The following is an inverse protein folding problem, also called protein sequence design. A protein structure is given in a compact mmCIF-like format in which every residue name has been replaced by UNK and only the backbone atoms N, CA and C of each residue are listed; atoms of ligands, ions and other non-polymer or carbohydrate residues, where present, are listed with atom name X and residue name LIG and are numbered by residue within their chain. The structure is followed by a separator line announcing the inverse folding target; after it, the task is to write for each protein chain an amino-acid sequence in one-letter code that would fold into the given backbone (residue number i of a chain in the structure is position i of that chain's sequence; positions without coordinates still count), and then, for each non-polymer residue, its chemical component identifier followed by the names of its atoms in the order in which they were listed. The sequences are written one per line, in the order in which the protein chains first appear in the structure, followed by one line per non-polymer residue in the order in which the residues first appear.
data_IF_975422752194
#
_entry.id   IF_975422752194
#
_cell.length_a   1.000
_cell.length_b   1.000
_cell.length_c   1.000
_cell.angle_alpha   90.00
_cell.angle_beta   90.00
_cell.angle_gamma   90.00
#
_symmetry.space_group_name_H-M   'P 1'
#
loop_
_entity.id
_entity.type
_entity.pdbx_description
1 polymer ?
#
# COMPACT_ATOMS: atom_id res chain seq x y z
N UNK A 1 -42.71 -7.89 -19.21
CA UNK A 1 -41.79 -8.30 -19.65
C UNK A 1 -41.05 -7.59 -18.68
N UNK A 2 -40.40 -8.76 -17.31
CA UNK A 2 -39.50 -8.42 -16.61
C UNK A 2 -38.22 -8.32 -16.86
N UNK A 3 -37.65 -7.44 -17.60
CA UNK A 3 -35.61 -7.62 -17.93
C UNK A 3 -35.21 -8.22 -16.62
N UNK A 4 -35.04 -9.50 -16.17
CA UNK A 4 -34.06 -9.96 -15.38
C UNK A 4 -32.51 -9.54 -16.10
N UNK A 5 -32.20 -8.46 -15.49
CA UNK A 5 -30.43 -8.36 -14.83
C UNK A 5 -30.11 -9.43 -14.66
N UNK A 6 -29.44 -9.86 -15.33
CA UNK A 6 -28.81 -11.37 -14.76
C UNK A 6 -27.93 -10.80 -14.70
N UNK A 7 -27.15 -11.00 -13.10
CA UNK A 7 -25.76 -10.69 -12.90
C UNK A 7 -25.37 -11.68 -13.31
N UNK A 8 -24.34 -11.52 -14.25
CA UNK A 8 -23.61 -12.87 -14.70
C UNK A 8 -22.54 -12.91 -13.48
N UNK A 9 -22.75 -13.65 -12.91
CA UNK A 9 -21.69 -14.30 -11.56
C UNK A 9 -20.60 -15.24 -12.56
N UNK A 10 -19.55 -14.29 -12.70
CA UNK A 10 -18.50 -14.91 -13.24
C UNK A 10 -17.74 -16.01 -12.69
N UNK A 11 -17.84 -17.32 -12.86
CA UNK A 11 -16.95 -18.21 -12.20
C UNK A 11 -15.53 -18.20 -11.94
N UNK A 12 -14.85 -17.96 -10.98
CA UNK A 12 -13.53 -17.81 -11.16
C UNK A 12 -12.65 -19.28 -10.16
N UNK A 13 -11.99 -19.65 -11.07
CA UNK A 13 -11.39 -20.96 -9.93
C UNK A 13 -10.11 -20.32 -9.42
N UNK A 14 -9.55 -19.41 -9.53
CA UNK A 14 -8.15 -18.46 -8.90
C UNK A 14 -8.69 -16.98 -8.76
N UNK A 15 -8.04 -16.56 -7.30
CA UNK A 15 -8.45 -14.95 -7.17
C UNK A 15 -6.97 -14.62 -7.19
N UNK A 16 -6.72 -13.82 -7.50
CA UNK A 16 -4.92 -12.74 -6.99
C UNK A 16 -6.04 -11.49 -6.53
N UNK A 17 -5.68 -10.97 -5.38
CA UNK A 17 -6.20 -10.04 -4.55
C UNK A 17 -5.30 -9.28 -4.27
N UNK A 18 -5.11 -8.28 -4.94
CA UNK A 18 -3.62 -7.46 -4.97
C UNK A 18 -3.77 -6.20 -4.31
N UNK A 19 -3.23 -5.60 -3.01
CA UNK A 19 -3.44 -4.29 -2.60
C UNK A 19 -2.56 -3.32 -3.28
N UNK A 20 -2.98 -1.96 -3.10
CA UNK A 20 -2.32 -0.60 -3.42
C UNK A 20 -1.86 -1.04 -2.51
N UNK A 21 0.06 -0.18 -2.96
CA UNK A 21 1.01 -0.06 -1.95
C UNK A 21 1.08 1.34 -1.92
N UNK A 22 1.80 2.05 -1.11
CA UNK A 22 1.65 3.46 -0.60
C UNK A 22 3.66 3.37 -0.06
N UNK A 23 4.28 3.35 -1.29
CA UNK A 23 5.51 4.08 -0.35
C UNK A 23 5.49 5.29 0.13
N UNK A 24 5.82 4.93 1.74
CA UNK A 24 6.04 6.55 2.22
C UNK A 24 7.25 7.01 2.46
N UNK A 25 8.46 6.55 1.82
CA UNK A 25 9.58 7.36 2.06
C UNK A 25 10.93 6.20 2.11
N UNK A 26 12.32 6.79 2.19
CA UNK A 26 13.27 6.48 2.29
C UNK A 26 14.16 6.69 3.27
N UNK A 27 14.93 5.60 3.20
CA UNK A 27 16.13 5.93 4.29
C UNK A 27 17.70 5.57 3.86
N UNK A 28 18.63 5.90 4.39
CA UNK A 28 20.13 5.42 4.02
C UNK A 28 20.67 5.59 5.13
N UNK A 29 21.15 4.38 5.61
CA UNK A 29 22.08 4.05 6.87
C UNK A 29 22.81 3.42 6.99
N UNK A 30 24.39 3.21 7.07
CA UNK A 30 25.67 3.00 7.15
C UNK A 30 25.89 1.88 6.04
N UNK A 31 25.21 3.06 4.25
CA UNK A 31 25.54 2.45 3.39
C UNK A 31 24.03 1.68 2.64
N UNK A 32 23.45 1.28 4.24
CA UNK A 32 22.06 0.35 3.03
C UNK A 32 21.11 1.52 2.84
N UNK A 33 21.01 1.54 1.89
CA UNK A 33 19.57 2.09 0.95
C UNK A 33 18.35 1.02 1.47
N UNK A 34 17.23 2.07 1.56
CA UNK A 34 15.97 1.25 1.88
C UNK A 34 14.93 2.46 1.67
N UNK A 35 13.24 1.43 2.10
CA UNK A 35 12.16 1.99 1.59
C UNK A 35 11.16 1.54 2.43
N UNK A 36 10.27 2.46 3.00
CA UNK A 36 8.96 1.98 4.08
C UNK A 36 7.67 2.09 2.88
N UNK A 37 7.08 1.44 3.13
CA UNK A 37 5.94 1.19 2.44
C UNK A 37 4.49 0.49 3.26
N UNK A 38 3.05 0.83 2.45
CA UNK A 38 1.98 0.71 3.95
C UNK A 38 1.21 -0.05 2.33
N UNK A 39 0.26 -1.19 2.22
CA UNK A 39 -0.64 -1.74 1.47
C UNK A 39 -1.83 -1.51 2.22
N UNK A 40 -2.92 -1.02 1.14
CA UNK A 40 -4.17 -0.82 1.46
C UNK A 40 -5.09 -1.57 0.83
N UNK A 41 -5.75 -2.02 2.16
CA UNK A 41 -7.42 -3.18 2.09
C UNK A 41 -8.60 -2.86 1.07
N UNK A 42 -8.57 -1.40 1.70
CA UNK A 42 -9.85 -1.36 0.55
C UNK A 42 -9.52 -0.46 -0.94
N UNK A 43 -8.61 -0.45 -1.40
CA UNK A 43 -7.92 -0.10 -2.54
C UNK A 43 -6.75 -1.63 -3.53
N UNK A 44 -7.64 -2.10 -4.59
CA UNK A 44 -7.36 -3.68 -5.07
C UNK A 44 -7.64 -3.68 -5.95
N UNK A 45 -6.41 -4.24 -6.58
CA UNK A 45 -6.61 -5.06 -7.90
C UNK A 45 -6.94 -6.52 -8.21
N UNK A 46 -7.69 -6.87 -8.67
CA UNK A 46 -8.04 -8.46 -8.48
C UNK A 46 -7.64 -9.23 -9.90
N UNK A 47 -6.97 -9.94 -10.35
CA UNK A 47 -6.92 -11.16 -11.14
C UNK A 47 -7.76 -12.52 -11.26
N UNK A 48 -8.49 -12.39 -11.84
CA UNK A 48 -9.78 -13.32 -11.73
C UNK A 48 -9.22 -14.66 -12.92
N UNK A 49 -8.96 -15.48 -12.91
CA UNK A 49 -8.94 -16.65 -13.59
C UNK A 49 -10.50 -17.87 -13.59
N UNK A 50 -10.78 -17.90 -14.48
CA UNK A 50 -12.20 -19.12 -15.22
C UNK A 50 -11.33 -20.35 -15.06
N UNK A 51 -12.40 -21.56 -15.34
CA UNK A 51 -11.91 -22.82 -15.45
C UNK A 51 -11.17 -23.10 -16.58
N UNK A 52 -11.72 -22.51 -17.62
CA UNK A 52 -11.26 -22.23 -19.01
C UNK A 52 -10.02 -21.59 -19.02
N UNK A 53 -9.36 -21.16 -18.47
CA UNK A 53 -8.08 -19.85 -18.59
C UNK A 53 -8.47 -18.70 -18.71
N UNK A 54 -9.42 -18.41 -19.27
CA UNK A 54 -9.90 -16.84 -19.18
C UNK A 54 -9.72 -15.85 -18.25
N UNK A 55 -8.78 -14.63 -18.31
CA UNK A 55 -8.44 -13.59 -17.33
C UNK A 55 -9.09 -12.28 -17.43
N UNK A 56 -9.65 -12.39 -15.72
CA UNK A 56 -10.32 -10.79 -15.92
C UNK A 56 -9.78 -10.24 -14.93
N UNK A 57 -9.53 -8.84 -15.10
CA UNK A 57 -8.99 -7.84 -14.07
C UNK A 57 -10.26 -7.04 -13.94
N UNK A 58 -10.14 -6.98 -12.71
CA UNK A 58 -11.38 -6.03 -11.63
C UNK A 58 -10.70 -5.13 -10.20
N UNK A 59 -10.44 -4.11 -11.03
CA UNK A 59 -10.52 -2.99 -9.80
C UNK A 59 -11.36 -2.21 -9.04
N UNK A 60 -11.00 -1.37 -7.95
CA UNK A 60 -11.79 -0.97 -7.00
C UNK A 60 -10.68 1.04 -7.06
N UNK A 61 -9.71 0.92 -7.57
CA UNK A 61 -8.98 2.13 -7.74
C UNK A 61 -9.13 3.17 -8.15
N UNK A 62 -9.06 4.29 -7.81
CA UNK A 62 -10.19 5.59 -8.69
C UNK A 62 -9.36 5.75 -9.80
N UNK A 63 -7.77 5.49 -9.55
CA UNK A 63 -7.24 6.44 -10.46
C UNK A 63 -6.51 5.40 -11.80
N UNK A 64 -6.74 5.64 -13.31
CA UNK A 64 -6.31 4.76 -14.03
C UNK A 64 -4.32 4.20 -14.06
N UNK A 65 -4.12 5.56 -13.81
CA UNK A 65 -2.18 5.79 -14.05
C UNK A 65 -1.82 4.74 -12.66
N UNK A 66 -2.78 4.83 -11.52
CA UNK A 66 -2.37 3.64 -10.56
C UNK A 66 -2.56 2.17 -10.55
N UNK A 67 -4.08 2.01 -11.32
CA UNK A 67 -4.51 1.02 -12.01
C UNK A 67 -3.60 -0.08 -12.96
N UNK A 68 -3.03 0.99 -14.12
CA UNK A 68 -1.90 0.72 -14.87
C UNK A 68 -0.40 0.54 -14.10
N UNK A 69 -0.07 0.89 -13.25
CA UNK A 69 1.34 0.75 -12.27
C UNK A 69 1.11 -0.10 -11.28
N UNK A 70 -0.05 -1.34 -10.86
CA UNK A 70 -0.62 -1.86 -10.15
C UNK A 70 -0.74 -3.40 -11.00
N UNK A 71 -1.27 -3.08 -11.61
CA UNK A 71 -1.55 -4.27 -12.77
C UNK A 71 0.18 -4.97 -12.98
N UNK A 72 1.32 -4.14 -13.17
CA UNK A 72 2.05 -4.99 -13.90
C UNK A 72 2.73 -5.13 -12.35
N UNK A 73 2.85 -4.61 -11.37
CA UNK A 73 3.17 -5.63 -10.27
C UNK A 73 2.72 -6.56 -10.08
N UNK A 74 1.14 -6.47 -9.71
CA UNK A 74 0.43 -7.89 -9.76
C UNK A 74 0.55 -8.90 -10.19
N UNK A 75 0.32 -8.27 -11.97
CA UNK A 75 0.62 -9.74 -12.74
C UNK A 75 2.35 -10.17 -12.99
N UNK A 76 2.97 -9.75 -12.35
CA UNK A 76 4.45 -10.30 -12.08
C UNK A 76 4.52 -10.73 -10.83
N UNK A 77 3.75 -10.84 -9.74
CA UNK A 77 3.05 -11.56 -8.88
C UNK A 77 2.88 -12.98 -9.11
N UNK A 78 1.51 -12.81 -10.04
CA UNK A 78 0.51 -13.71 -10.74
C UNK A 78 1.58 -14.54 -10.89
N UNK A 79 2.01 -14.32 -12.08
CA UNK A 79 3.12 -15.13 -13.56
C UNK A 79 4.44 -15.49 -12.41
N UNK A 80 4.54 -15.06 -10.90
CA UNK A 80 5.72 -15.08 -11.15
C UNK A 80 6.95 -14.69 -11.15
N UNK A 81 6.83 -13.60 -12.02
CA UNK A 81 8.14 -12.88 -12.51
C UNK A 81 8.62 -11.36 -11.83
N UNK A 82 8.50 -11.77 -10.49
CA UNK A 82 9.13 -10.74 -9.73
C UNK A 82 10.34 -10.14 -9.62
N UNK A 83 11.34 -10.87 -10.25
CA UNK A 83 13.02 -10.28 -10.81
C UNK A 83 12.65 -9.42 -11.91
N UNK A 84 11.84 -9.54 -13.03
CA UNK A 84 11.89 -8.56 -13.81
C UNK A 84 11.48 -6.50 -13.33
N UNK A 85 10.90 -7.14 -12.40
CA UNK A 85 10.23 -5.31 -11.49
C UNK A 85 11.56 -4.84 -11.07
N UNK A 86 11.13 -3.67 -11.13
CA UNK A 86 12.84 -2.58 -10.64
C UNK A 86 12.41 -2.54 -8.78
N UNK A 87 13.13 -1.98 -8.36
CA UNK A 87 13.68 -2.03 -6.84
C UNK A 87 12.72 -2.07 -5.73
N UNK A 88 11.37 -0.72 -6.90
CA UNK A 88 10.67 -0.23 -6.06
C UNK A 88 8.83 -0.58 -5.74
N UNK A 89 8.83 -1.50 -7.31
CA UNK A 89 7.92 -2.41 -7.62
C UNK A 89 8.06 -3.74 -6.69
N UNK A 90 9.19 -4.34 -6.60
CA UNK A 90 9.84 -5.32 -5.88
C UNK A 90 9.61 -5.39 -4.37
N UNK A 91 9.82 -3.96 -3.54
CA UNK A 91 9.13 -3.81 -2.71
C UNK A 91 7.60 -3.54 -2.19
N UNK A 92 6.80 -3.42 -2.92
CA UNK A 92 5.55 -3.31 -3.71
C UNK A 92 4.92 -4.80 -3.88
N UNK A 93 5.52 -5.56 -4.06
CA UNK A 93 5.59 -6.73 -4.56
C UNK A 93 5.81 -7.69 -3.26
N UNK A 94 7.11 -7.60 -2.57
CA UNK A 94 7.27 -7.95 -1.63
C UNK A 94 6.25 -8.43 -0.20
N UNK A 95 5.95 -6.28 -0.14
CA UNK A 95 4.87 -6.18 0.86
C UNK A 95 3.69 -6.52 0.48
N UNK A 96 3.36 -7.02 -0.35
CA UNK A 96 1.60 -7.25 -0.99
C UNK A 96 1.89 -9.02 0.07
N UNK A 97 2.80 -9.64 0.05
CA UNK A 97 2.68 -10.77 0.93
C UNK A 97 3.02 -10.64 2.43
N UNK A 98 3.29 -9.63 2.81
CA UNK A 98 3.60 -9.69 4.30
C UNK A 98 2.71 -8.88 5.16
N UNK A 99 2.67 -7.45 4.56
CA UNK A 99 1.39 -6.57 4.98
C UNK A 99 1.56 -5.37 6.33
N UNK A 100 0.60 -4.84 6.66
CA UNK A 100 1.18 -3.81 7.74
C UNK A 100 2.27 -2.97 7.23
N UNK A 101 2.69 -2.05 8.15
CA UNK A 101 3.92 -1.42 7.63
C UNK A 101 4.71 -1.64 7.73
N UNK A 102 5.62 -1.75 6.52
CA UNK A 102 6.91 -2.30 6.58
C UNK A 102 8.10 -1.54 6.32
N UNK A 103 9.40 -1.63 6.89
CA UNK A 103 10.74 -1.38 6.55
C UNK A 103 11.37 -1.95 5.79
N UNK A 104 11.91 -1.99 4.34
CA UNK A 104 13.07 -2.73 3.36
C UNK A 104 13.89 -2.35 3.46
N UNK A 105 14.86 -2.93 3.25
CA UNK A 105 16.14 -2.88 2.99
C UNK A 105 16.65 -2.99 1.70
N UNK A 106 17.54 -2.88 0.61
CA UNK A 106 17.97 -3.25 -0.63
C UNK A 106 19.50 -3.41 -0.30
N UNK A 107 19.97 -4.81 -0.18
CA UNK A 107 20.76 -5.67 -0.51
C UNK A 107 21.27 -6.23 -1.62
N UNK A 108 22.56 -6.35 -2.27
CA UNK A 108 22.96 -7.02 -3.19
C UNK A 108 21.42 -7.02 -4.65
N UNK A 109 20.78 -6.02 -4.63
CA UNK A 109 19.58 -5.64 -5.55
C UNK A 109 18.53 -6.92 -5.37
N UNK A 110 18.34 -7.20 -3.96
CA UNK A 110 17.54 -7.83 -3.18
C UNK A 110 17.09 -6.81 -2.03
N UNK A 111 15.06 -7.06 -2.03
CA UNK A 111 14.95 -6.50 -1.01
C UNK A 111 14.50 -7.51 0.04
N UNK A 112 15.04 -6.99 1.31
CA UNK A 112 14.63 -7.90 2.31
C UNK A 112 14.09 -6.46 3.67
N UNK A 113 12.89 -7.30 4.37
CA UNK A 113 12.46 -6.87 5.51
C UNK A 113 13.40 -6.95 6.24
N UNK A 114 13.46 -5.58 7.10
CA UNK A 114 14.20 -5.37 8.34
C UNK A 114 12.97 -5.48 9.67
N UNK A 115 11.97 -4.63 9.09
CA UNK A 115 10.68 -4.21 10.62
C UNK A 115 9.32 -4.36 9.35
N UNK A 116 8.51 -5.40 10.26
CA UNK A 116 7.43 -5.48 9.77
C UNK A 116 6.21 -5.13 11.07
N UNK A 117 5.42 -4.53 10.72
CA UNK A 117 4.66 -3.36 11.99
C UNK A 117 3.07 -3.96 11.26
N UNK A 118 2.17 -4.06 12.13
CA UNK A 118 0.32 -4.19 12.48
C UNK A 118 0.05 -2.13 12.64
N UNK A 119 -0.53 -2.19 11.72
CA UNK A 119 -1.09 -0.73 12.01
C UNK A 119 -2.09 -0.45 12.82
N UNK A 120 -2.75 0.31 13.94
CA UNK A 120 -3.31 0.00 15.07
C UNK A 120 -4.92 1.01 14.06
N UNK A 121 -5.73 0.32 13.36
CA UNK A 121 -6.83 1.39 13.09
C UNK A 121 -8.07 2.06 13.61
N UNK A 122 -7.62 1.61 14.91
CA UNK A 122 -8.71 2.22 16.10
C UNK A 122 -8.91 3.52 16.70
N UNK A 123 -6.97 3.64 16.15
CA UNK A 123 -6.77 5.28 16.76
C UNK A 123 -6.26 5.96 16.02
N UNK A 124 -6.46 5.90 14.41
CA UNK A 124 -5.92 6.80 13.41
C UNK A 124 -7.19 6.52 12.17
N UNK A 125 -6.89 7.68 11.71
CA UNK A 125 -7.61 8.10 10.23
C UNK A 125 -6.48 8.55 9.38
N UNK A 126 -7.03 7.53 7.93
CA UNK A 126 -5.68 7.46 7.22
C UNK A 126 -6.56 8.10 5.98
N UNK A 127 -5.87 8.99 4.51
CA UNK A 127 -6.40 9.43 3.99
C UNK A 127 -5.39 9.94 2.34
N UNK A 128 -5.86 9.62 1.21
CA UNK A 128 -4.68 9.94 0.25
C UNK A 128 -5.53 10.77 -0.56
N UNK A 129 -4.40 11.74 -0.71
CA UNK A 129 -4.77 12.90 -2.04
C UNK A 129 -4.21 12.10 -3.23
N UNK A 130 -5.47 12.13 -4.04
CA UNK A 130 -4.72 11.20 -5.69
C UNK A 130 -4.19 12.83 -6.60
N UNK A 131 -4.00 13.97 -5.69
CA UNK A 131 -3.56 15.36 -7.21
C UNK A 131 -2.21 14.69 -6.74
N UNK A 132 -1.51 14.89 -8.19
CA UNK A 132 -0.19 14.62 -8.63
C UNK A 132 0.65 13.17 -9.54
N UNK A 133 -0.50 12.53 -9.46
CA UNK A 133 -0.51 11.55 -10.07
C UNK A 133 1.03 10.30 -9.31
N UNK A 134 1.56 9.54 -9.82
CA UNK A 134 2.56 8.91 -9.31
C UNK A 134 3.75 9.55 -9.20
N UNK A 135 4.86 9.59 -8.12
CA UNK A 135 5.75 10.40 -7.96
C UNK A 135 6.88 9.30 -7.25
N UNK A 136 8.07 9.81 -7.23
CA UNK A 136 9.50 9.29 -6.65
C UNK A 136 9.62 10.29 -5.74
N UNK A 137 9.05 11.34 -5.55
CA UNK A 137 9.50 12.65 -4.48
C UNK A 137 8.39 12.11 -2.97
N UNK A 138 9.29 11.23 -2.42
CA UNK A 138 8.34 10.60 -1.05
C UNK A 138 9.66 10.66 -0.30
N UNK A 139 9.67 11.14 1.21
CA UNK A 139 10.27 11.69 2.29
C UNK A 139 11.57 10.91 2.33
N UNK A 140 12.35 11.65 2.44
CA UNK A 140 13.41 11.03 3.23
C UNK A 140 13.91 11.29 4.63
N UNK A 141 14.04 10.51 5.33
CA UNK A 141 14.53 10.38 6.73
C UNK A 141 15.62 9.38 7.09
N UNK A 142 16.12 9.56 8.40
CA UNK A 142 16.59 8.64 9.51
C UNK A 142 15.80 7.03 9.63
N UNK A 143 16.58 5.66 9.48
CA UNK A 143 15.93 4.71 9.38
C UNK A 143 14.80 4.46 11.01
N UNK A 144 15.25 5.18 12.59
CA UNK A 144 15.01 5.64 13.69
C UNK A 144 13.91 6.46 13.82
N UNK A 145 13.82 7.25 12.96
CA UNK A 145 12.30 7.72 12.60
C UNK A 145 11.07 7.50 11.81
N UNK A 146 11.46 6.48 11.05
CA UNK A 146 10.54 5.38 10.32
C UNK A 146 10.21 4.35 11.39
N UNK A 147 11.38 3.85 12.28
CA UNK A 147 10.98 2.96 13.49
C UNK A 147 10.06 3.55 14.51
N UNK A 148 10.44 4.57 14.86
CA UNK A 148 9.59 5.05 15.81
C UNK A 148 8.05 5.74 15.28
N UNK A 149 7.90 6.24 13.81
CA UNK A 149 6.57 6.17 13.03
C UNK A 149 5.89 4.57 13.33
N UNK A 150 6.21 3.51 12.77
CA UNK A 150 5.82 2.41 13.07
C UNK A 150 5.44 1.96 14.74
N UNK A 151 5.94 1.92 15.76
CA UNK A 151 5.93 1.86 16.85
C UNK A 151 4.60 2.77 17.13
N UNK A 152 4.34 4.42 16.93
CA UNK A 152 3.55 5.45 17.09
C UNK A 152 1.95 4.39 16.53
N UNK A 153 1.98 4.11 15.18
CA UNK A 153 1.06 4.11 14.75
C UNK A 153 0.50 2.39 15.24
N UNK A 154 1.53 1.60 15.88
CA UNK A 154 0.96 0.36 16.30
C UNK A 154 0.44 0.56 17.41
N UNK A 155 1.08 1.31 18.34
CA UNK A 155 0.29 1.59 19.94
C UNK A 155 -0.22 2.49 20.09
N UNK A 156 -1.03 3.72 18.97
CA UNK A 156 -2.12 4.67 19.17
C UNK A 156 -1.07 5.55 19.71
N UNK A 157 0.07 6.06 19.64
CA UNK A 157 1.14 7.18 20.54
C UNK A 157 0.81 8.27 19.80
N UNK A 158 -0.11 9.08 19.78
CA UNK A 158 -0.01 10.45 19.05
C UNK A 158 0.77 11.24 19.68
N UNK A 159 1.18 11.14 20.96
CA UNK A 159 2.38 12.36 21.11
C UNK A 159 3.65 12.17 20.46
N UNK A 160 3.89 10.59 19.98
CA UNK A 160 5.19 10.00 19.23
C UNK A 160 5.11 10.31 18.02
N UNK A 161 3.74 10.24 17.21
CA UNK A 161 3.15 10.20 15.92
C UNK A 161 3.51 11.47 16.06
N UNK A 162 2.99 12.33 16.64
CA UNK A 162 3.65 13.74 16.05
C UNK A 162 5.06 14.77 16.55
N UNK A 163 5.57 14.06 17.25
CA UNK A 163 7.23 13.91 17.69
C UNK A 163 7.87 13.90 15.89
N UNK A 164 7.89 12.71 15.35
CA UNK A 164 8.25 11.72 14.57
C UNK A 164 7.64 12.48 13.13
N UNK A 165 6.55 12.82 13.17
CA UNK A 165 5.75 13.81 12.15
C UNK A 165 6.64 15.08 11.67
N UNK A 166 7.11 15.99 12.64
CA UNK A 166 8.11 17.14 12.51
C UNK A 166 9.25 17.13 11.51
N UNK A 167 9.89 15.69 12.09
CA UNK A 167 10.79 15.72 12.07
C UNK A 167 10.95 15.32 10.17
N UNK A 168 10.22 13.93 10.09
CA UNK A 168 9.76 13.34 8.29
C UNK A 168 8.83 14.11 7.63
N UNK A 169 7.99 14.78 8.12
CA UNK A 169 6.74 14.70 7.20
C UNK A 169 6.45 16.68 7.37
N UNK A 170 5.05 16.75 7.03
CA UNK A 170 4.64 18.43 7.46
C UNK A 170 3.09 17.79 8.76
N UNK A 171 2.78 19.16 9.45
CA UNK A 171 2.72 18.71 10.35
C UNK A 171 1.16 19.82 10.46
N UNK A 172 -0.06 19.59 10.81
CA UNK A 172 -0.87 20.33 10.45
C UNK A 172 -2.57 19.94 10.99
N UNK A 173 -2.95 20.82 11.72
CA UNK A 173 -4.05 20.56 12.74
C UNK A 173 -3.93 19.34 13.33
N UNK A 174 -3.41 18.44 13.84
CA UNK A 174 -2.76 17.60 14.95
C UNK A 174 -2.60 16.36 13.84
N UNK A 175 -2.56 16.90 12.59
CA UNK A 175 -2.41 15.60 11.40
C UNK A 175 -1.02 15.52 10.98
N UNK A 176 -0.93 14.56 10.67
CA UNK A 176 0.54 13.90 10.07
C UNK A 176 0.23 14.16 8.33
N UNK A 177 1.56 14.93 7.66
CA UNK A 177 0.96 14.83 5.73
C UNK A 177 2.29 14.27 5.51
N UNK A 178 2.70 13.08 4.46
CA UNK A 178 3.54 12.61 4.35
C UNK A 178 3.55 12.78 2.76
N UNK A 179 4.43 13.10 2.20
CA UNK A 179 4.43 12.88 0.49
C UNK A 179 4.72 11.17 0.30
N UNK A 180 3.93 10.90 -0.34
CA UNK A 180 3.95 9.25 -0.80
C UNK A 180 4.39 9.42 -2.42
N UNK A 181 4.41 7.69 -2.42
CA UNK A 181 4.40 7.59 -4.30
C UNK A 181 3.25 8.20 -4.83
N UNK A 182 1.86 7.92 -4.39
CA UNK A 182 0.68 8.23 -4.84
C UNK A 182 0.15 9.56 -4.37
N UNK A 183 0.96 10.49 -3.86
CA UNK A 183 0.49 12.14 -3.57
C UNK A 183 0.68 11.80 -1.67
N UNK A 184 -0.10 12.74 -1.48
CA UNK A 184 0.25 13.23 0.33
C UNK A 184 -0.85 12.04 0.83
N UNK A 185 0.01 11.37 2.08
CA UNK A 185 -0.71 10.83 2.73
C UNK A 185 -1.49 11.27 4.28
N UNK A 186 -2.29 11.61 4.51
CA UNK A 186 -2.96 12.33 5.59
C UNK A 186 -2.98 11.01 7.10
N UNK A 187 -2.44 11.22 8.28
CA UNK A 187 -2.35 10.66 8.90
C UNK A 187 -3.34 11.84 10.36
N UNK A 188 -4.44 11.34 10.67
CA UNK A 188 -5.17 12.54 11.68
C UNK A 188 -5.19 11.10 12.87
N UNK A 189 -5.98 12.05 13.75
CA UNK A 189 -6.54 11.68 15.39
C UNK A 189 -8.22 11.23 15.55
N UNK A 190 -8.51 11.70 14.55
CA UNK A 190 -9.93 12.34 14.34
C UNK A 190 -10.55 12.17 12.91
N UNK A 191 -11.90 11.85 12.50
CA UNK A 191 -12.50 11.57 11.29
C UNK A 191 -12.59 13.16 10.72
N UNK A 192 -11.63 13.08 9.30
CA UNK A 192 -11.55 14.06 8.96
C UNK A 192 -12.52 14.42 7.28
N UNK A 193 -13.10 15.08 7.06
CA UNK A 193 -14.04 15.61 5.77
C UNK A 193 -12.89 16.43 5.18
N UNK A 194 -11.85 15.79 4.26
CA UNK A 194 -10.92 16.50 3.07
C UNK A 194 -11.10 16.65 1.36
N UNK A 195 -11.60 17.44 1.64
CA UNK A 195 -12.12 17.83 0.05
C UNK A 195 -10.92 17.18 -1.04
N UNK A 196 -11.29 16.36 -1.99
CA UNK A 196 -10.44 15.79 -3.07
C UNK A 196 -9.20 14.55 -2.18
N UNK A 197 -9.86 13.99 -1.06
CA UNK A 197 -8.79 12.58 -0.44
C UNK A 197 -10.27 11.72 -0.56
N UNK A 198 -9.17 10.54 -0.75
CA UNK A 198 -9.63 9.07 -0.17
C UNK A 198 -9.47 8.76 0.86
N UNK A 199 -10.73 7.95 1.94
CA UNK A 199 -10.09 7.59 2.97
C UNK A 199 -9.59 6.33 2.86
N UNK A 200 -8.98 5.85 3.09
CA UNK A 200 -7.89 4.60 2.91
C UNK A 200 -7.54 3.75 4.37
N UNK A 201 -7.57 2.48 4.23
CA UNK A 201 -6.96 2.00 5.21
C UNK A 201 -5.93 1.09 5.06
N UNK A 202 -4.79 1.02 6.09
CA UNK A 202 -3.82 0.15 6.23
C UNK A 202 -4.33 -1.35 6.14
N UNK A 203 -3.49 -2.25 5.18
CA UNK A 203 -3.96 -3.80 4.93
C UNK A 203 -3.11 -4.59 5.72
N UNK A 204 -3.39 -4.72 7.19
CA UNK A 204 -2.38 -5.71 7.99
C UNK A 204 -2.16 -7.16 7.42
N UNK A 205 -3.08 -7.46 6.35
CA UNK A 205 -3.60 -8.80 5.86
C UNK A 205 -3.48 -8.80 4.36
N UNK A 206 -2.22 -8.80 3.64
CA UNK A 206 -2.62 -8.17 2.42
C UNK A 206 -2.45 -8.95 1.13
N UNK A 207 -2.21 -10.37 1.06
CA UNK A 207 -2.18 -10.84 -0.37
C UNK A 207 -3.54 -11.97 0.32
N UNK A 208 -4.57 -11.98 -0.57
CA UNK A 208 -5.91 -12.84 -0.71
C UNK A 208 -5.34 -13.86 -2.12
N UNK A 209 -4.71 -14.85 -1.77
CA UNK A 209 -4.99 -15.50 -3.14
C UNK A 209 -5.81 -16.81 -2.54
N UNK A 210 -6.97 -16.87 -3.24
CA UNK A 210 -8.75 -18.10 -2.86
C UNK A 210 -8.36 -18.52 -4.34
N UNK A 211 -8.47 -20.23 -3.58
CA UNK A 211 -8.72 -20.94 -4.84
C UNK A 211 -9.58 -21.31 -4.44
N UNK A 212 -10.86 -21.44 -5.18
CA UNK A 212 -11.72 -22.42 -4.42
C UNK A 212 -11.37 -23.83 -4.72
N UNK A 213 -11.81 -24.93 -3.57
CA UNK A 213 -11.98 -25.74 -3.45
C UNK A 213 -12.92 -26.55 -3.80
N UNK A 214 -13.61 -27.06 -5.13
CA UNK A 214 -14.98 -28.28 -5.04
C UNK A 214 -14.32 -29.45 -4.62
#
# INVERSE_FOLDING_TARGET
MSREAGILLWHYKELISCPLTLVLGEFEQGGLRGYVALPLSNLRLNILVSREGDVRVVSNIPRKEWVDHLLEVCYAVFTGNVNDLDLLERVEATLMFYGGLGVYGVLDNRVVPISLDFVNKQYFYFYVSPVGGLSRNYEKAQLGDWVLLQLALREGLSNLLQNVCRHIARTSNDSCVLETSHGGLVISRREMHVDNYIRVFPDNVPLRHVVTVE
#
